data_IF_935074126991
#
_entry.id   IF_935074126991
#
_cell.length_a   1.000
_cell.length_b   1.000
_cell.length_c   1.000
_cell.angle_alpha   90.00
_cell.angle_beta   90.00
_cell.angle_gamma   90.00
#
_symmetry.space_group_name_H-M   'P 1'
#
loop_
_entity.id
_entity.type
_entity.pdbx_description
1 polymer ?
#
# COMPACT_ATOMS: atom_id res chain seq x y z
N UNK A 1 -8.10 -18.77 21.87
CA UNK A 1 -6.61 -18.18 21.98
C UNK A 1 -5.97 -18.46 21.18
N UNK A 2 -5.78 -16.93 20.50
CA UNK A 2 -5.20 -17.25 19.63
C UNK A 2 -3.41 -17.39 19.54
N UNK A 3 -3.36 -18.05 18.20
CA UNK A 3 -1.69 -18.99 18.86
C UNK A 3 -0.40 -17.92 18.72
N UNK A 4 0.65 -17.82 18.75
CA UNK A 4 1.99 -16.83 18.72
C UNK A 4 2.21 -16.73 17.51
N UNK A 5 2.10 -17.34 16.65
CA UNK A 5 2.12 -17.29 14.82
C UNK A 5 0.74 -16.48 14.90
N UNK A 6 -0.19 -16.26 14.72
CA UNK A 6 -1.22 -15.50 14.33
C UNK A 6 -1.23 -14.12 15.03
N UNK A 7 -0.99 -14.05 16.68
CA UNK A 7 -0.35 -12.40 16.82
C UNK A 7 0.48 -12.24 15.87
N UNK A 8 2.08 -12.71 15.44
CA UNK A 8 2.88 -11.90 14.99
C UNK A 8 2.76 -11.43 13.28
N UNK A 9 1.46 -12.14 13.04
CA UNK A 9 0.71 -11.46 11.58
C UNK A 9 -0.10 -10.69 11.74
N UNK A 10 -0.95 -10.24 12.92
CA UNK A 10 -1.86 -9.84 13.36
C UNK A 10 -0.95 -8.54 13.64
N UNK A 11 0.40 -8.17 14.49
CA UNK A 11 1.07 -7.40 14.55
C UNK A 11 1.76 -6.54 13.03
N UNK A 12 2.28 -7.61 12.31
CA UNK A 12 2.52 -6.83 10.74
C UNK A 12 1.48 -6.46 9.77
N UNK A 13 0.08 -6.84 9.86
CA UNK A 13 -0.72 -6.37 9.35
C UNK A 13 -0.96 -5.42 10.02
N UNK A 14 -1.02 -4.78 11.44
CA UNK A 14 -1.18 -3.23 11.79
C UNK A 14 -0.19 -2.53 11.40
N UNK A 15 1.28 -3.15 11.21
CA UNK A 15 1.83 -2.13 10.60
C UNK A 15 1.75 -1.77 9.18
N UNK A 16 1.15 -2.76 8.44
CA UNK A 16 0.80 -2.59 7.05
C UNK A 16 -0.19 -1.57 7.06
N UNK A 17 -1.71 -2.11 7.68
CA UNK A 17 -2.50 -0.85 7.86
C UNK A 17 -2.34 0.62 8.16
N UNK A 18 -1.70 0.57 9.25
CA UNK A 18 -1.47 2.29 9.45
C UNK A 18 -0.57 2.81 8.30
N UNK A 19 0.62 2.33 7.48
CA UNK A 19 0.95 2.86 6.62
C UNK A 19 -0.03 2.76 5.13
N UNK A 20 -0.51 1.86 4.67
CA UNK A 20 -1.58 2.00 3.89
C UNK A 20 -2.87 2.83 3.97
N UNK A 21 -3.90 3.01 5.02
CA UNK A 21 -4.37 4.15 5.77
C UNK A 21 -4.09 5.25 5.55
N UNK A 22 -2.71 5.24 6.29
CA UNK A 22 -2.28 6.92 6.20
C UNK A 22 -2.00 7.47 4.86
N UNK A 23 -1.63 6.81 3.92
CA UNK A 23 -0.85 7.14 2.66
C UNK A 23 -1.53 6.79 1.33
N UNK A 24 -2.15 5.48 1.47
CA UNK A 24 -2.62 4.95 0.04
C UNK A 24 -4.21 4.61 0.02
N UNK A 25 -4.91 4.74 1.17
CA UNK A 25 -6.21 4.55 1.08
C UNK A 25 -7.26 6.09 1.57
N UNK A 26 -6.15 7.34 0.80
CA UNK A 26 -6.77 8.50 1.28
C UNK A 26 -7.47 8.88 0.01
N UNK A 27 -8.73 9.91 -0.39
CA UNK A 27 -9.61 10.34 -1.35
C UNK A 27 -8.65 10.95 -2.35
N UNK A 28 -7.91 11.79 -2.12
CA UNK A 28 -6.83 12.40 -2.76
C UNK A 28 -5.81 11.04 -3.44
N UNK A 29 -5.70 10.16 -3.54
CA UNK A 29 -4.78 9.11 -3.66
C UNK A 29 -5.40 8.22 -4.54
N UNK A 30 -6.82 8.09 -4.38
CA UNK A 30 -7.66 7.37 -5.02
C UNK A 30 -7.60 8.15 -6.70
N UNK A 31 -7.85 10.10 -6.48
CA UNK A 31 -7.68 10.75 -8.11
C UNK A 31 -6.30 10.62 -8.57
N UNK A 32 -5.58 10.18 -8.04
CA UNK A 32 -4.04 9.73 -8.33
C UNK A 32 -3.78 8.66 -9.54
N UNK A 33 -4.64 7.79 -9.15
CA UNK A 33 -4.14 5.98 -8.88
C UNK A 33 -5.40 5.41 -10.82
N UNK A 34 -6.65 6.76 -10.87
CA UNK A 34 -7.54 6.84 -11.26
C UNK A 34 -7.09 6.00 -13.12
N UNK A 35 -5.89 6.61 -13.59
CA UNK A 35 -5.22 6.21 -14.41
C UNK A 35 -4.21 5.01 -14.63
N UNK A 36 -4.30 4.72 -13.57
CA UNK A 36 -3.09 3.59 -13.26
C UNK A 36 -3.83 2.02 -13.62
N UNK A 37 -2.86 0.93 -14.22
CA UNK A 37 -3.39 -0.26 -14.30
C UNK A 37 -3.83 -0.96 -13.08
N UNK A 38 -4.08 -0.45 -11.98
CA UNK A 38 -4.51 -0.99 -10.82
C UNK A 38 -6.12 -1.25 -10.44
N UNK A 39 -6.70 -2.25 -10.47
CA UNK A 39 -8.42 -2.22 -10.46
C UNK A 39 -9.00 -2.54 -9.33
N UNK A 40 -9.88 -2.30 -9.19
CA UNK A 40 -10.79 -1.97 -7.65
C UNK A 40 -10.52 -3.45 -7.30
N UNK A 41 -10.73 -4.67 -7.84
CA UNK A 41 -10.50 -5.60 -7.15
C UNK A 41 -9.43 -5.70 -6.02
N UNK A 42 -8.02 -5.37 -6.48
CA UNK A 42 -6.83 -5.39 -5.55
C UNK A 42 -6.77 -4.06 -4.67
N UNK A 43 -7.69 -3.32 -4.67
CA UNK A 43 -7.79 -2.39 -3.63
C UNK A 43 -8.71 -2.91 -2.64
N UNK A 44 -9.70 -3.79 -3.05
CA UNK A 44 -10.69 -4.53 -2.06
C UNK A 44 -10.08 -5.29 -0.84
N UNK A 45 -9.27 -6.00 -2.03
CA UNK A 45 -8.50 -7.41 -1.24
C UNK A 45 -7.42 -6.75 -0.37
N UNK A 46 -6.53 -5.35 -1.15
CA UNK A 46 -5.90 -4.59 0.20
C UNK A 46 -6.63 -4.57 1.35
N UNK A 47 -7.82 -3.89 0.85
CA UNK A 47 -8.36 -3.47 2.17
C UNK A 47 -9.34 -4.34 3.03
N UNK A 48 -9.36 -5.56 2.58
CA UNK A 48 -10.43 -7.06 3.25
C UNK A 48 -8.72 -7.56 4.28
N UNK A 49 -7.35 -7.44 3.63
CA UNK A 49 -6.39 -8.23 4.46
C UNK A 49 -6.22 -7.10 5.52
N UNK A 50 -6.11 -6.00 4.95
CA UNK A 50 -5.60 -4.49 6.12
C UNK A 50 -6.72 -4.63 7.26
N UNK A 51 -8.09 -4.69 7.01
CA UNK A 51 -8.96 -4.54 7.91
C UNK A 51 -9.17 -5.83 9.23
N UNK A 52 -8.79 -6.68 9.12
CA UNK A 52 -8.33 -8.01 9.68
C UNK A 52 -8.17 -7.46 11.64
N UNK A 53 -8.72 -7.27 12.84
CA UNK A 53 -7.97 -6.68 13.91
C UNK A 53 -7.75 -8.49 14.65
N UNK A 54 -7.80 -9.33 14.20
CA UNK A 54 -7.89 -10.41 14.82
C UNK A 54 -7.46 -11.87 13.35
N UNK A 55 -6.95 -12.56 13.32
CA UNK A 55 -6.18 -13.50 12.49
C UNK A 55 -6.46 -14.56 13.05
N UNK A 56 -7.34 -15.77 12.28
CA UNK A 56 -7.93 -17.32 12.74
C UNK A 56 -6.87 -18.38 11.19
N UNK A 57 -6.97 -19.18 11.57
CA UNK A 57 -6.23 -20.08 10.59
C UNK A 57 -6.98 -19.87 9.12
N UNK A 58 -8.40 -19.42 8.99
CA UNK A 58 -8.67 -19.62 7.90
C UNK A 58 -8.66 -18.40 7.07
N UNK A 59 -8.20 -17.14 8.17
CA UNK A 59 -7.82 -16.23 7.04
C UNK A 59 -6.68 -15.62 6.32
N UNK A 60 -5.63 -16.98 6.50
CA UNK A 60 -4.33 -17.48 6.00
C UNK A 60 -4.31 -17.18 4.10
N UNK A 61 -4.98 -17.83 3.64
CA UNK A 61 -5.53 -17.58 2.17
C UNK A 61 -5.59 -16.09 1.82
N UNK A 62 -6.60 -16.21 2.36
CA UNK A 62 -6.93 -14.50 2.09
C UNK A 62 -6.44 -13.50 2.56
N UNK A 63 -5.65 -13.16 3.85
CA UNK A 63 -3.95 -12.50 3.94
C UNK A 63 -3.45 -12.58 2.79
N UNK A 64 -2.67 -14.07 2.34
CA UNK A 64 -1.57 -13.81 1.39
C UNK A 64 -1.88 -13.82 -0.12
N UNK A 65 -3.16 -13.88 -0.41
CA UNK A 65 -3.94 -13.11 -1.33
C UNK A 65 -4.03 -11.62 -1.37
N UNK A 66 -3.78 -11.21 -0.34
CA UNK A 66 -3.95 -9.56 0.28
C UNK A 66 -2.27 -9.23 0.06
N UNK A 67 -1.52 -9.88 0.40
CA UNK A 67 -0.14 -9.36 0.60
C UNK A 67 0.36 -9.97 -1.21
N UNK A 68 0.23 -10.62 -2.07
CA UNK A 68 0.52 -10.68 -3.63
C UNK A 68 -0.45 -9.72 -4.57
N UNK A 69 -1.39 -8.92 -3.75
CA UNK A 69 -2.00 -7.67 -4.37
C UNK A 69 -1.67 -6.83 -3.97
N UNK A 70 -0.89 -6.51 -2.82
CA UNK A 70 -0.74 -5.45 -2.22
C UNK A 70 0.90 -5.23 -2.65
N UNK A 71 1.77 -6.49 -3.17
CA UNK A 71 2.89 -6.48 -4.24
C UNK A 71 2.48 -5.84 -5.59
N UNK A 72 1.83 -6.33 -6.01
CA UNK A 72 1.69 -6.09 -7.16
C UNK A 72 0.97 -4.42 -7.29
N UNK A 73 0.37 -3.70 -6.22
CA UNK A 73 0.02 -2.60 -6.13
C UNK A 73 0.98 -1.90 -5.99
N UNK A 74 2.04 -2.12 -5.03
CA UNK A 74 3.62 -1.28 -4.85
C UNK A 74 4.27 -1.42 -6.01
N UNK A 75 4.33 -2.54 -7.10
CA UNK A 75 4.96 -2.60 -8.20
C UNK A 75 3.69 -1.22 -9.29
N UNK A 76 3.21 -1.50 -9.55
CA UNK A 76 2.40 -0.47 -10.28
C UNK A 76 2.18 0.86 -9.83
N UNK A 77 2.25 1.52 -8.70
CA UNK A 77 2.51 2.55 -8.23
C UNK A 77 3.79 3.16 -8.18
N UNK A 78 4.78 1.90 -8.18
CA UNK A 78 6.70 2.34 -8.56
C UNK A 78 6.50 2.96 -9.43
N UNK A 79 6.36 1.56 -10.51
CA UNK A 79 6.70 2.32 -12.07
C UNK A 79 6.03 3.35 -12.79
N UNK A 80 4.37 3.52 -12.51
CA UNK A 80 3.69 4.16 -12.97
C UNK A 80 3.56 5.76 -12.67
N UNK A 81 3.06 5.85 -11.10
CA UNK A 81 2.90 7.45 -10.51
C UNK A 81 3.98 7.58 -9.91
N UNK A 82 5.37 6.95 -8.98
CA UNK A 82 6.85 7.66 -8.40
C UNK A 82 7.03 8.71 -9.83
N UNK A 83 7.83 8.19 -11.00
CA UNK A 83 8.59 9.05 -11.31
C UNK A 83 7.30 10.44 -12.23
N UNK A 84 6.13 10.47 -11.93
CA UNK A 84 5.32 11.82 -11.86
C UNK A 84 4.31 12.47 -11.28
N UNK A 85 5.02 11.63 -9.94
CA UNK A 85 4.11 11.81 -8.82
C UNK A 85 4.17 13.42 -8.52
N UNK A 86 5.27 14.28 -8.71
CA UNK A 86 5.28 15.99 -8.80
C UNK A 86 4.22 16.46 -9.76
N UNK A 87 4.25 16.05 -11.32
CA UNK A 87 3.20 16.21 -11.90
C UNK A 87 1.78 16.09 -11.68
N UNK A 88 1.29 14.68 -11.14
CA UNK A 88 0.06 14.45 -10.80
C UNK A 88 -0.36 15.17 -9.57
N UNK A 89 0.67 15.50 -8.48
CA UNK A 89 0.09 16.72 -7.78
C UNK A 89 0.48 18.11 -8.01
N UNK A 90 0.62 18.60 -8.89
CA UNK A 90 0.65 20.07 -9.77
C UNK A 90 2.23 20.95 -8.84
N UNK A 91 2.93 20.53 -8.33
CA UNK A 91 3.86 21.07 -7.77
C UNK A 91 5.45 20.96 -8.61
N UNK A 92 5.57 20.27 -9.77
CA UNK A 92 6.34 20.09 -10.73
C UNK A 92 6.89 21.45 -10.98
N UNK A 93 8.01 21.47 -11.90
CA UNK A 93 9.06 23.20 -11.85
C UNK A 93 8.52 23.49 -13.28
N UNK A 94 7.75 22.91 -14.17
CA UNK A 94 7.33 22.78 -15.53
C UNK A 94 5.91 23.77 -15.13
N UNK A 95 5.08 23.44 -14.41
CA UNK A 95 3.44 24.19 -13.83
C UNK A 95 3.94 25.42 -13.51
N UNK A 96 2.88 26.61 -14.11
CA UNK A 96 2.96 27.96 -13.51
C UNK A 96 2.55 28.10 -12.08
N UNK A 97 3.28 29.05 -11.16
CA UNK A 97 3.40 29.15 -9.77
C UNK A 97 2.28 29.11 -9.18
N UNK A 98 1.09 29.79 -10.67
CA UNK A 98 -0.51 30.61 -10.29
C UNK A 98 -1.57 29.37 -10.33
N UNK A 99 -0.96 28.67 -11.11
CA UNK A 99 -2.43 26.89 -10.84
C UNK A 99 -2.64 26.52 -9.43
N UNK A 100 -1.72 27.14 -8.33
CA UNK A 100 -2.36 26.50 -7.24
C UNK A 100 -2.29 27.83 -6.14
N UNK A 101 -3.44 28.81 -5.91
CA UNK A 101 -3.88 29.91 -5.70
C UNK A 101 -3.28 29.86 -4.07
N UNK A 102 -3.48 28.92 -3.50
CA UNK A 102 -3.28 28.92 -2.13
C UNK A 102 -1.67 28.12 -1.54
N UNK A 103 -0.63 28.69 -1.08
CA UNK A 103 0.79 28.52 -0.77
C UNK A 103 0.60 27.28 -0.19
N UNK A 104 -0.24 27.25 1.24
CA UNK A 104 -0.18 26.28 2.16
C UNK A 104 -0.73 24.78 1.37
N UNK A 105 -1.67 24.83 0.26
CA UNK A 105 -1.67 23.54 -0.53
C UNK A 105 -0.10 23.30 -1.24
N UNK A 106 0.13 24.26 -1.70
CA UNK A 106 1.41 24.12 -2.55
C UNK A 106 2.45 22.98 -1.67
N UNK A 107 3.02 23.77 -0.70
CA UNK A 107 3.30 23.03 0.61
C UNK A 107 3.31 21.77 1.27
N UNK A 108 2.04 21.73 1.07
CA UNK A 108 1.57 20.56 1.84
C UNK A 108 1.73 19.14 0.38
N UNK A 109 1.41 19.44 -0.69
CA UNK A 109 1.78 18.68 -1.72
C UNK A 109 3.15 18.18 -1.92
N UNK A 110 3.43 19.52 -1.87
CA UNK A 110 5.17 18.94 -2.24
C UNK A 110 5.52 18.19 -1.52
N UNK A 111 5.37 18.57 0.11
CA UNK A 111 5.78 17.59 1.23
C UNK A 111 5.75 16.22 0.74
N UNK A 112 4.38 15.72 0.10
CA UNK A 112 3.69 14.44 0.17
C UNK A 112 4.46 14.07 -1.35
N UNK A 113 5.01 14.57 -2.27
CA UNK A 113 5.84 14.75 -3.17
C UNK A 113 7.21 13.85 -2.74
N UNK A 114 7.37 14.27 -1.85
CA UNK A 114 8.99 14.16 -1.57
C UNK A 114 9.00 12.89 -0.38
N UNK A 115 7.94 12.97 0.32
CA UNK A 115 7.85 11.53 1.34
C UNK A 115 6.94 10.28 0.72
N UNK A 116 6.84 10.88 -0.57
CA UNK A 116 6.20 9.35 -1.07
C UNK A 116 6.04 8.23 -1.39
N UNK A 117 8.04 8.34 -1.75
CA UNK A 117 8.93 7.28 -2.60
C UNK A 117 9.29 6.50 -0.79
N UNK A 118 9.43 7.00 -0.03
CA UNK A 118 10.28 6.76 1.15
C UNK A 118 8.55 6.08 2.21
N UNK A 119 7.84 6.76 2.02
CA UNK A 119 6.15 5.39 2.32
C UNK A 119 6.06 4.39 1.63
N UNK A 120 6.46 4.46 0.39
CA UNK A 120 5.92 3.50 -0.58
C UNK A 120 7.20 2.37 0.02
N UNK A 121 8.37 2.74 -0.34
CA UNK A 121 9.40 1.65 0.47
C UNK A 121 9.02 1.16 1.58
N UNK A 122 9.07 1.69 2.82
CA UNK A 122 8.35 1.52 4.09
C UNK A 122 7.05 0.37 3.96
N UNK A 123 5.85 0.80 2.95
CA UNK A 123 5.13 -0.51 2.93
C UNK A 123 5.70 -1.33 2.40
N UNK A 124 6.90 -1.24 1.11
CA UNK A 124 7.17 -2.82 0.54
C UNK A 124 8.09 -3.48 1.30
N UNK A 125 8.73 -2.83 2.50
CA UNK A 125 9.17 -4.03 3.38
C UNK A 125 8.28 -4.69 4.23
N UNK A 126 7.17 -3.68 5.04
CA UNK A 126 6.55 -4.59 5.33
C UNK A 126 5.86 -5.63 5.10
N UNK A 127 5.06 -5.45 3.36
CA UNK A 127 4.71 -6.34 2.88
C UNK A 127 5.44 -7.40 2.61
N UNK A 128 7.05 -7.61 2.06
CA UNK A 128 8.01 -8.85 2.38
C UNK A 128 8.32 -9.29 3.59
N UNK A 129 7.96 -8.75 4.39
CA UNK A 129 8.34 -9.29 5.98
C UNK A 129 7.04 -10.13 5.84
N UNK A 130 5.71 -9.68 5.84
CA UNK A 130 4.60 -10.44 5.92
C UNK A 130 4.75 -11.75 5.18
N UNK A 131 4.95 -11.21 4.02
CA UNK A 131 5.12 -12.81 3.23
C UNK A 131 5.90 -13.49 3.44
N UNK A 132 7.06 -13.09 4.00
CA UNK A 132 8.69 -14.21 4.49
C UNK A 132 7.73 -14.92 5.69
N UNK A 133 7.13 -14.58 6.40
CA UNK A 133 6.89 -14.63 7.41
C UNK A 133 5.53 -15.74 7.50
N UNK A 134 4.41 -15.60 6.63
CA UNK A 134 3.29 -16.39 6.00
C UNK A 134 3.79 -17.86 5.29
N UNK A 135 5.23 -17.54 4.49
CA UNK A 135 5.53 -18.84 4.04
C UNK A 135 6.40 -19.69 4.96
N UNK A 136 6.99 -18.71 5.61
CA UNK A 136 7.80 -19.44 6.74
C UNK A 136 6.96 -20.31 7.79
N UNK A 137 5.47 -20.09 8.24
CA UNK A 137 4.63 -20.67 9.14
C UNK A 137 4.10 -21.55 8.06
N UNK A 138 3.44 -21.32 6.97
CA UNK A 138 2.39 -21.78 6.09
C UNK A 138 3.04 -22.43 4.65
N UNK A 139 4.52 -22.99 4.37
CA UNK A 139 4.60 -23.33 3.52
C UNK A 139 4.16 -23.91 1.77
N UNK A 140 2.79 -24.38 2.53
CA UNK A 140 2.19 -24.60 1.24
C UNK A 140 1.03 -23.85 0.65
N UNK A 141 1.05 -22.43 0.89
CA UNK A 141 0.74 -21.12 0.41
C UNK A 141 1.95 -21.03 -1.44
N UNK A 142 2.85 -21.25 -1.15
CA UNK A 142 3.79 -21.51 -2.10
C UNK A 142 3.18 -22.36 -3.79
N UNK A 143 2.29 -23.49 -2.91
CA UNK A 143 2.08 -23.90 -3.94
C UNK A 143 0.52 -23.85 -4.49
N UNK A 144 -0.07 -22.64 -3.76
CA UNK A 144 -1.39 -22.18 -4.36
C UNK A 144 -1.37 -21.36 -5.45
N UNK A 145 0.21 -20.77 -6.01
CA UNK A 145 0.20 -19.26 -7.13
C UNK A 145 0.11 -20.43 -8.12
N UNK A 146 0.08 -21.50 -8.31
CA UNK A 146 0.07 -21.86 -10.23
C UNK A 146 -1.12 -22.22 -10.53
#
# INVERSE_FOLDING_TARGET
MSSFRERIIEEQIGEIREVFEDHFDRTWFAILIDDLPIDAKTIREIREMVSLTRVYPEDISLIYNGVEELESFIVHVRRYLVPFIKDRLMVSGFFPRDMLKDKTQYILRRLVAYTFPFNLDRLSLLTARLKATLLNYYPYLNDSSN
#
